data_IF_911780274572
#
_entry.id   IF_911780274572
#
_cell.length_a   1.000
_cell.length_b   1.000
_cell.length_c   1.000
_cell.angle_alpha   90.00
_cell.angle_beta   90.00
_cell.angle_gamma   90.00
#
_symmetry.space_group_name_H-M   'P 1'
#
loop_
_entity.id
_entity.type
_entity.pdbx_description
1 polymer ?
#
# COMPACT_ATOMS: atom_id res chain seq x y z
N UNK A 1 -16.90 1.22 5.36
CA UNK A 1 -16.10 2.22 6.50
C UNK A 1 -14.93 2.84 6.08
N UNK A 2 -14.30 1.79 5.51
CA UNK A 2 -12.66 1.71 4.54
C UNK A 2 -13.04 3.14 3.24
N UNK A 3 -13.97 2.83 2.83
CA UNK A 3 -14.36 3.49 1.64
C UNK A 3 -14.33 5.25 2.05
N UNK A 4 -15.39 5.27 3.22
CA UNK A 4 -15.44 6.63 3.65
C UNK A 4 -14.45 7.46 3.38
N UNK A 5 -13.40 6.57 4.59
CA UNK A 5 -12.08 7.53 5.12
C UNK A 5 -11.55 7.61 4.39
N UNK A 6 -11.43 7.05 3.03
CA UNK A 6 -10.92 7.57 2.28
C UNK A 6 -11.80 8.82 0.84
N UNK A 7 -12.76 8.50 0.91
CA UNK A 7 -13.20 9.68 0.35
C UNK A 7 -13.47 11.02 1.28
N UNK A 8 -13.22 11.08 2.55
CA UNK A 8 -12.95 12.12 2.98
C UNK A 8 -11.69 13.11 2.43
N UNK A 9 -10.43 12.37 2.35
CA UNK A 9 -9.26 12.44 2.16
C UNK A 9 -9.46 13.57 0.18
N UNK A 10 -10.20 12.42 -0.40
CA UNK A 10 -10.66 12.96 -1.73
C UNK A 10 -11.92 13.03 -2.10
N UNK A 11 -12.23 14.08 -2.11
CA UNK A 11 -13.23 14.82 -2.58
C UNK A 11 -13.98 14.48 -3.58
N UNK A 12 -15.78 14.07 -3.89
CA UNK A 12 -16.62 13.50 -4.95
C UNK A 12 -15.82 14.42 -6.24
N UNK A 13 -14.83 14.15 -7.11
CA UNK A 13 -14.80 14.87 -8.08
C UNK A 13 -13.68 14.12 -9.10
N UNK A 14 -13.99 14.43 -10.65
CA UNK A 14 -13.18 13.26 -11.37
C UNK A 14 -12.13 12.75 -10.57
N UNK A 15 -10.72 13.48 -9.87
CA UNK A 15 -10.04 13.29 -9.32
C UNK A 15 -10.18 11.82 -8.26
N UNK A 16 -11.18 12.06 -7.28
CA UNK A 16 -11.16 10.79 -6.65
C UNK A 16 -11.45 9.84 -8.04
N UNK A 17 -12.40 10.11 -8.40
CA UNK A 17 -12.74 8.95 -9.04
C UNK A 17 -11.49 7.85 -9.85
N UNK A 18 -10.55 9.17 -10.36
CA UNK A 18 -9.02 8.46 -10.80
C UNK A 18 -8.14 8.13 -9.69
N UNK A 19 -8.24 8.25 -8.73
CA UNK A 19 -7.56 8.08 -7.30
C UNK A 19 -7.90 6.38 -6.69
N UNK A 20 -9.39 6.21 -6.98
CA UNK A 20 -9.79 5.04 -6.70
C UNK A 20 -9.61 3.72 -7.41
N UNK A 21 -9.07 4.07 -8.91
CA UNK A 21 -8.99 3.24 -9.89
C UNK A 21 -7.63 2.69 -9.80
N UNK A 22 -6.56 3.54 -9.59
CA UNK A 22 -5.15 3.57 -8.92
C UNK A 22 -5.18 2.78 -7.76
N UNK A 23 -5.85 2.97 -6.55
CA UNK A 23 -5.73 2.57 -5.38
C UNK A 23 -6.38 0.95 -5.82
N UNK A 24 -7.41 0.86 -6.19
CA UNK A 24 -7.96 -0.75 -6.47
C UNK A 24 -6.74 -1.35 -7.51
N UNK A 25 -5.98 -0.96 -8.54
CA UNK A 25 -5.70 -1.50 -9.25
C UNK A 25 -4.18 -1.41 -8.68
N UNK A 26 -3.56 -0.94 -7.62
CA UNK A 26 -2.57 -0.86 -6.43
C UNK A 26 -3.09 -2.46 -5.77
N UNK A 27 -3.72 -2.51 -4.94
CA UNK A 27 -4.37 -3.57 -4.46
C UNK A 27 -4.69 -5.16 -5.26
N UNK A 28 -5.40 -4.61 -6.70
CA UNK A 28 -4.92 -6.01 -7.32
C UNK A 28 -3.53 -7.25 -7.54
N UNK A 29 -2.18 -5.56 -7.60
CA UNK A 29 -1.34 -5.80 -7.81
C UNK A 29 -0.64 -6.75 -6.67
N UNK A 30 -0.88 -6.02 -5.56
CA UNK A 30 -0.32 -6.75 -3.76
C UNK A 30 -0.97 -8.21 -4.25
N UNK A 31 -2.33 -8.17 -4.45
CA UNK A 31 -3.04 -9.99 -4.42
C UNK A 31 -2.48 -10.75 -4.69
N UNK A 32 -2.14 -10.16 -6.16
CA UNK A 32 -1.14 -11.01 -7.44
C UNK A 32 0.13 -11.44 -6.82
N UNK A 33 0.82 -10.45 -6.23
CA UNK A 33 2.01 -10.54 -5.93
C UNK A 33 2.14 -11.61 -4.91
N UNK A 34 1.16 -11.33 -3.71
CA UNK A 34 1.08 -12.23 -2.58
C UNK A 34 0.98 -13.88 -2.53
N UNK A 35 -0.29 -14.13 -3.92
CA UNK A 35 -0.14 -15.14 -4.65
C UNK A 35 0.73 -15.58 -5.25
N UNK A 36 1.52 -15.19 -6.01
CA UNK A 36 2.64 -15.76 -6.47
C UNK A 36 3.41 -16.02 -5.69
N UNK A 37 4.05 -15.42 -4.59
CA UNK A 37 5.03 -15.71 -3.40
C UNK A 37 4.56 -16.79 -2.76
N UNK A 38 3.36 -17.24 -2.32
CA UNK A 38 2.80 -18.34 -1.61
C UNK A 38 2.97 -19.53 -2.57
N UNK A 39 2.70 -19.27 -3.81
CA UNK A 39 3.03 -20.55 -4.66
C UNK A 39 4.28 -20.78 -4.86
N UNK A 40 5.43 -20.31 -4.59
CA UNK A 40 6.72 -20.19 -4.94
C UNK A 40 7.07 -21.62 -3.55
N UNK A 41 7.90 -22.74 -4.10
CA UNK A 41 8.43 -23.31 -3.55
C UNK A 41 9.56 -23.01 -3.04
N UNK A 42 10.59 -22.09 -3.17
CA UNK A 42 11.93 -21.41 -3.07
C UNK A 42 11.81 -20.54 -1.54
N UNK A 43 10.70 -20.20 -1.97
CA UNK A 43 10.15 -18.97 -0.44
C UNK A 43 9.98 -19.97 0.48
N UNK A 44 9.35 -21.34 0.24
CA UNK A 44 9.00 -22.19 1.78
C UNK A 44 10.27 -22.64 2.32
N UNK A 45 10.94 -23.00 1.45
CA UNK A 45 12.11 -23.81 1.65
C UNK A 45 13.48 -22.83 2.65
N UNK A 46 12.94 -21.19 2.36
CA UNK A 46 13.98 -20.54 3.37
C UNK A 46 13.27 -19.75 4.19
N UNK A 47 11.83 -20.29 4.16
CA UNK A 47 11.14 -19.62 5.16
C UNK A 47 10.74 -18.61 5.43
N UNK A 48 10.68 -17.91 4.17
CA UNK A 48 10.55 -16.41 3.91
C UNK A 48 8.58 -16.42 4.40
N UNK A 49 8.42 -15.13 5.61
CA UNK A 49 6.93 -15.36 5.49
C UNK A 49 6.31 -14.21 4.54
N UNK A 50 4.82 -14.39 4.26
CA UNK A 50 4.32 -13.10 3.40
C UNK A 50 4.36 -12.16 3.80
N UNK A 51 4.58 -11.89 5.12
CA UNK A 51 4.81 -10.20 4.87
C UNK A 51 5.90 -10.08 5.07
N UNK A 52 7.06 -10.81 5.04
CA UNK A 52 8.74 -10.27 4.54
C UNK A 52 8.60 -10.00 2.82
N UNK A 53 7.90 -10.64 1.79
CA UNK A 53 8.06 -10.35 0.67
C UNK A 53 7.14 -9.44 0.21
N UNK A 54 5.71 -8.70 0.66
CA UNK A 54 5.84 -7.15 1.10
C UNK A 54 6.79 -6.08 1.45
N UNK A 55 7.26 -6.63 2.00
CA UNK A 55 8.99 -5.81 2.66
C UNK A 55 9.26 -5.64 1.47
N UNK A 56 9.78 -6.51 0.95
CA UNK A 56 10.86 -6.74 -0.71
C UNK A 56 9.84 -5.78 -1.67
N UNK A 57 8.98 -6.02 -1.68
CA UNK A 57 7.96 -5.42 -2.67
C UNK A 57 7.75 -3.50 -2.16
N UNK A 58 7.68 -3.34 -1.06
CA UNK A 58 7.65 -1.82 -0.04
C UNK A 58 9.44 -1.15 -1.00
N UNK A 59 10.27 -2.14 -0.51
CA UNK A 59 12.05 -1.59 -1.43
C UNK A 59 12.14 -1.39 -2.70
N UNK A 60 11.44 -2.45 -3.42
CA UNK A 60 11.31 -1.71 -4.92
C UNK A 60 10.56 -0.57 -5.31
N UNK A 61 9.28 -0.24 -4.19
CA UNK A 61 8.24 0.76 -4.70
C UNK A 61 8.96 2.16 -4.05
N UNK A 62 9.54 2.04 -2.96
CA UNK A 62 10.15 3.29 -2.41
C UNK A 62 12.04 3.64 -3.43
N UNK A 63 12.28 2.38 -3.95
CA UNK A 63 13.55 2.95 -5.20
C UNK A 63 12.84 3.55 -6.09
N UNK A 64 11.44 3.21 -6.57
CA UNK A 64 10.53 4.03 -8.35
C UNK A 64 10.25 5.24 -7.71
N UNK A 65 10.07 4.96 -6.61
CA UNK A 65 9.23 6.70 -6.45
C UNK A 65 10.44 7.43 -6.07
N UNK A 66 11.39 6.81 -5.36
CA UNK A 66 12.94 8.10 -5.59
C UNK A 66 13.34 8.24 -6.71
N UNK A 67 13.08 7.45 -7.51
CA UNK A 67 13.60 7.67 -9.45
C UNK A 67 12.81 8.61 -9.82
N UNK A 68 11.61 8.77 -9.58
CA UNK A 68 10.86 9.38 -10.42
C UNK A 68 10.12 10.75 -9.86
N UNK A 69 10.09 10.55 -8.34
CA UNK A 69 9.86 12.23 -7.75
C UNK A 69 10.94 12.97 -7.83
N UNK A 70 11.05 13.90 -8.01
CA UNK A 70 11.43 15.24 -7.68
C UNK A 70 11.41 16.11 -7.10
N UNK A 71 11.82 16.77 -6.16
CA UNK A 71 13.28 16.43 -5.55
C UNK A 71 13.39 15.41 -4.69
N UNK A 72 14.28 14.31 -4.41
CA UNK A 72 14.03 13.64 -3.17
C UNK A 72 13.90 13.43 -1.96
N UNK A 73 13.94 15.04 -1.39
CA UNK A 73 13.24 15.01 -0.09
C UNK A 73 12.02 14.84 -0.05
N UNK A 74 11.37 15.61 -0.52
CA UNK A 74 10.08 15.46 -1.34
C UNK A 74 9.48 14.29 -1.16
N UNK A 75 9.81 13.45 -2.18
CA UNK A 75 9.48 11.96 -2.35
C UNK A 75 9.67 11.16 -1.10
N UNK A 76 10.71 11.53 -0.08
CA UNK A 76 10.75 10.76 1.07
C UNK A 76 9.45 11.32 2.19
N UNK A 77 9.50 12.59 2.30
CA UNK A 77 8.33 13.05 3.29
C UNK A 77 7.05 12.56 2.63
N UNK A 78 6.66 12.70 1.73
CA UNK A 78 5.56 11.92 1.40
C UNK A 78 5.20 10.39 1.40
N UNK A 79 6.29 9.53 1.31
CA UNK A 79 6.48 8.34 2.15
C UNK A 79 6.24 8.07 3.09
N UNK A 80 7.11 8.83 3.62
CA UNK A 80 6.57 8.97 5.18
C UNK A 80 4.94 8.91 5.94
N UNK A 81 5.06 10.06 5.10
CA UNK A 81 3.00 10.31 5.61
C UNK A 81 2.23 9.52 4.90
N UNK A 82 2.34 8.52 3.95
CA UNK A 82 2.02 7.57 3.52
C UNK A 82 1.78 6.20 4.49
N UNK A 83 2.89 6.42 5.22
CA UNK A 83 2.84 5.06 5.70
C UNK A 83 2.13 5.55 7.35
N UNK A 84 2.01 6.40 7.63
CA UNK A 84 1.49 7.72 8.61
C UNK A 84 -0.12 6.98 8.37
N UNK A 85 -0.34 6.87 7.22
CA UNK A 85 -1.80 7.18 7.01
C UNK A 85 -2.29 5.77 6.94
N UNK A 86 -1.57 4.86 6.60
CA UNK A 86 -1.97 3.54 6.33
C UNK A 86 -1.98 2.98 7.54
N UNK A 87 -1.28 3.11 8.61
CA UNK A 87 -1.06 3.01 9.92
C UNK A 87 -2.38 3.42 10.62
N UNK A 88 -2.57 4.38 10.79
CA UNK A 88 -4.22 5.09 11.08
C UNK A 88 -5.27 4.17 10.90
N UNK A 89 -5.20 4.06 9.44
CA UNK A 89 -6.35 3.58 8.96
C UNK A 89 -6.73 1.98 9.03
N UNK A 90 -5.19 1.64 9.60
CA UNK A 90 -5.37 0.05 10.17
C UNK A 90 -5.90 -0.05 11.89
N UNK A 91 -5.50 1.14 12.60
CA UNK A 91 -6.04 1.45 14.12
C UNK A 91 -7.50 1.52 14.02
N UNK A 92 -8.19 2.31 12.90
CA UNK A 92 -9.67 2.77 12.78
C UNK A 92 -10.63 1.37 12.42
N UNK A 93 -9.79 0.40 11.69
CA UNK A 93 -10.34 -0.26 11.20
C UNK A 93 -10.40 -1.42 12.33
N UNK A 94 -9.27 -1.50 12.98
CA UNK A 94 -9.51 -2.42 14.75
C UNK A 94 -10.41 -2.06 15.35
N UNK A 95 -10.53 -0.71 16.03
CA UNK A 95 -11.83 0.25 16.58
C UNK A 95 -12.91 -0.32 16.08
N UNK A 96 -13.23 -0.23 15.38
CA UNK A 96 -14.77 -0.76 14.22
C UNK A 96 -15.05 -2.36 14.61
N UNK A 97 -13.64 -3.10 14.40
CA UNK A 97 -14.15 -4.33 14.51
C UNK A 97 -14.55 -5.20 16.19
N UNK A 98 -13.91 -3.95 16.73
CA UNK A 98 -13.49 -4.46 18.32
C UNK A 98 -15.42 -4.29 18.75
N UNK A 99 -16.39 -3.63 18.05
CA UNK A 99 -17.25 -3.30 18.77
C UNK A 99 -17.98 -4.16 17.68
#
# INVERSE_FOLDING_TARGET
MKEIISMQLFKESKETKTYYKIYNLAHKYVDMFNETCASDPARKQVGMKPAECLLMMQVVLAKEILMWMRPKEAAQSAMHRMILKAHDNILNLKKIRKK
#
